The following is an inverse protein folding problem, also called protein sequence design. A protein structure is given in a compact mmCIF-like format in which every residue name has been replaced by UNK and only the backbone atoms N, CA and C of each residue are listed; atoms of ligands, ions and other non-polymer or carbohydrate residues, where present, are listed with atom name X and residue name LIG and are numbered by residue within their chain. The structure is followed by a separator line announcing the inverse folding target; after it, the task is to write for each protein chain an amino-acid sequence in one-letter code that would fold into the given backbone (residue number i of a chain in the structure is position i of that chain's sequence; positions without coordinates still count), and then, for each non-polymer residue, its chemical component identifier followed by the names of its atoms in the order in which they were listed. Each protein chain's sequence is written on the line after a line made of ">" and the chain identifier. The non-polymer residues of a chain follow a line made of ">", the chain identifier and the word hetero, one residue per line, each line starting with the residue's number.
data_IF_139569070511
#
_entry.id   IF_139569070511
#
_cell.length_a   1.000
_cell.length_b   1.000
_cell.length_c   1.000
_cell.angle_alpha   90.00
_cell.angle_beta   90.00
_cell.angle_gamma   90.00
#
_symmetry.space_group_name_H-M   'P 1'
#
loop_
_entity.id
_entity.type
_entity.pdbx_description
1 polymer ?
#
# COMPACT_ATOMS: atom_id res chain seq x y z
N UNK A 1 18.08 47.46 -46.70
CA UNK A 1 16.83 46.17 -47.14
C UNK A 1 16.90 44.88 -46.97
N UNK A 2 16.43 44.78 -45.57
CA UNK A 2 15.36 43.81 -44.53
C UNK A 2 14.89 42.33 -45.28
N UNK A 3 14.63 41.91 -44.78
CA UNK A 3 14.33 40.30 -44.91
C UNK A 3 15.86 39.50 -45.19
N UNK A 4 16.45 38.28 -44.17
CA UNK A 4 15.14 37.43 -43.32
C UNK A 4 16.38 36.64 -42.05
N UNK A 5 15.34 37.17 -40.41
CA UNK A 5 15.83 36.86 -39.43
C UNK A 5 14.87 35.75 -39.53
N UNK A 6 13.79 34.81 -40.00
CA UNK A 6 12.76 34.42 -39.04
C UNK A 6 12.79 32.78 -39.84
N UNK A 7 14.03 32.28 -40.87
CA UNK A 7 13.72 31.30 -41.64
C UNK A 7 14.48 29.72 -40.39
N UNK A 8 15.22 30.22 -39.50
CA UNK A 8 16.16 29.40 -38.15
C UNK A 8 15.24 28.69 -37.35
N UNK A 9 14.20 29.66 -37.01
CA UNK A 9 12.67 28.70 -36.13
C UNK A 9 12.28 27.79 -36.25
N UNK A 10 11.91 27.34 -37.13
CA UNK A 10 10.58 26.81 -37.69
C UNK A 10 11.01 25.27 -38.03
N UNK A 11 11.88 24.67 -37.27
CA UNK A 11 11.90 23.11 -37.33
C UNK A 11 12.12 22.37 -36.11
N UNK A 12 11.77 22.21 -35.44
CA UNK A 12 11.80 21.03 -34.02
C UNK A 12 10.04 20.90 -33.92
N UNK A 13 9.15 20.66 -35.25
CA UNK A 13 7.57 19.78 -34.62
C UNK A 13 7.49 19.00 -35.74
N UNK A 14 8.50 18.53 -36.12
CA UNK A 14 7.32 17.05 -37.23
C UNK A 14 7.01 16.59 -36.33
N UNK A 15 5.48 16.63 -36.47
CA UNK A 15 4.52 16.31 -36.44
C UNK A 15 4.52 14.68 -36.12
N UNK A 16 4.68 13.79 -35.12
CA UNK A 16 4.43 12.45 -35.33
C UNK A 16 3.07 11.73 -36.30
N UNK A 17 3.69 10.71 -37.46
CA UNK A 17 2.46 9.99 -37.99
C UNK A 17 1.54 9.45 -37.20
N UNK A 18 -0.13 9.71 -37.31
CA UNK A 18 -1.04 10.17 -36.83
C UNK A 18 -0.91 8.31 -36.15
N UNK A 19 -0.62 7.18 -37.05
CA UNK A 19 -0.39 6.08 -36.39
C UNK A 19 0.86 5.64 -35.48
N UNK A 20 1.70 6.41 -35.19
CA UNK A 20 2.53 6.42 -34.16
C UNK A 20 2.12 7.27 -32.54
N UNK A 21 1.24 8.37 -32.96
CA UNK A 21 0.80 8.84 -31.63
C UNK A 21 -0.26 7.92 -31.39
N UNK A 22 -1.09 7.15 -31.87
CA UNK A 22 -1.88 6.32 -31.37
C UNK A 22 -1.49 5.12 -30.91
N UNK A 23 -0.15 4.59 -31.52
CA UNK A 23 0.64 3.59 -30.51
C UNK A 23 0.67 3.92 -29.36
N UNK A 24 1.70 5.49 -29.20
CA UNK A 24 2.32 5.54 -28.27
C UNK A 24 1.10 5.89 -26.80
N UNK A 25 -0.25 6.17 -27.50
CA UNK A 25 -1.36 6.32 -26.78
C UNK A 25 -1.96 5.07 -26.19
N UNK A 26 -1.72 3.68 -26.97
CA UNK A 26 -2.11 2.46 -26.60
C UNK A 26 -1.57 1.94 -25.66
N UNK A 27 -0.09 2.14 -25.64
CA UNK A 27 1.31 1.69 -25.15
C UNK A 27 1.03 2.60 -23.78
N UNK A 28 0.66 3.80 -23.69
CA UNK A 28 0.58 4.23 -22.77
C UNK A 28 -0.58 4.18 -21.58
N UNK A 29 -1.95 3.76 -22.17
CA UNK A 29 -2.64 3.33 -21.76
C UNK A 29 -2.66 1.76 -20.76
N UNK A 30 -1.90 0.90 -21.58
CA UNK A 30 -1.46 -0.55 -21.58
C UNK A 30 -0.91 -0.02 -20.32
N UNK A 31 0.44 0.87 -20.13
CA UNK A 31 0.98 1.10 -18.58
C UNK A 31 0.31 1.23 -17.65
N UNK A 32 -0.30 2.32 -17.95
CA UNK A 32 -1.55 3.05 -16.82
C UNK A 32 -2.67 1.62 -16.44
N UNK A 33 -2.88 1.32 -17.41
CA UNK A 33 -4.13 -0.04 -16.79
C UNK A 33 -3.42 -1.13 -16.12
N UNK A 34 -1.76 -1.41 -16.05
CA UNK A 34 -0.90 -2.59 -15.65
C UNK A 34 -0.71 -1.83 -14.30
N UNK A 35 -0.76 -0.76 -13.69
CA UNK A 35 0.20 0.02 -12.63
C UNK A 35 -1.36 0.28 -12.00
N UNK A 36 -2.38 0.29 -12.50
CA UNK A 36 -4.15 0.30 -11.65
C UNK A 36 -4.08 -0.45 -11.28
N UNK A 37 -4.09 -2.02 -12.32
CA UNK A 37 -4.34 -3.13 -11.81
C UNK A 37 -3.56 -3.86 -10.54
N UNK A 38 -2.26 -3.34 -10.42
CA UNK A 38 -1.16 -3.80 -9.87
C UNK A 38 -1.72 -3.40 -8.24
N UNK A 39 -2.25 -1.47 -8.48
CA UNK A 39 -2.32 -1.20 -6.66
C UNK A 39 -3.31 -1.39 -6.61
N UNK A 40 -4.98 -1.75 -7.73
CA UNK A 40 -5.97 -2.46 -7.14
C UNK A 40 -5.97 -3.74 -6.71
N UNK A 41 -5.20 -4.89 -7.19
CA UNK A 41 -4.86 -5.85 -6.59
C UNK A 41 -3.97 -6.86 -5.81
N UNK A 42 -2.94 -6.30 -5.81
CA UNK A 42 -1.61 -6.48 -5.02
C UNK A 42 -1.16 -5.91 -3.84
N UNK A 43 -2.03 -4.77 -3.69
CA UNK A 43 -1.57 -4.14 -2.60
C UNK A 43 -2.44 -4.72 -1.42
N UNK A 44 -1.96 -4.75 -0.63
CA UNK A 44 -3.46 -5.04 0.91
C UNK A 44 -4.08 -3.86 1.14
N UNK A 45 -5.52 -3.71 1.42
CA UNK A 45 -5.97 -2.52 1.92
C UNK A 45 -6.44 -2.74 3.14
N UNK A 46 -6.96 -3.84 3.66
CA UNK A 46 -7.19 -3.91 5.20
C UNK A 46 -6.44 -5.06 6.01
N UNK A 47 -6.88 -5.38 6.96
CA UNK A 47 -6.02 -6.52 8.05
C UNK A 47 -6.79 -8.17 7.41
N UNK A 48 -7.65 -7.98 6.66
CA UNK A 48 -7.28 -9.39 6.21
C UNK A 48 -7.31 -9.83 4.78
N UNK A 49 -7.21 -8.72 3.78
CA UNK A 49 -5.90 -8.68 2.76
C UNK A 49 -4.91 -8.78 2.74
N UNK A 50 -4.52 -8.26 4.16
CA UNK A 50 -2.57 -8.13 4.67
C UNK A 50 -2.47 -10.07 4.94
N UNK A 51 -3.80 -10.26 5.62
CA UNK A 51 -2.84 -11.60 6.30
C UNK A 51 -3.21 -12.20 4.99
N UNK A 52 -4.59 -12.45 4.04
CA UNK A 52 -3.92 -13.50 3.04
C UNK A 52 -2.54 -13.17 2.19
N UNK A 53 -1.89 -12.05 1.88
CA UNK A 53 -0.98 -11.70 1.47
C UNK A 53 0.12 -12.37 1.93
N UNK A 54 0.53 -12.10 3.50
CA UNK A 54 1.20 -13.15 4.20
C UNK A 54 1.51 -14.23 3.86
N UNK A 55 -0.02 -14.86 4.68
CA UNK A 55 -0.37 -16.26 4.16
C UNK A 55 -0.08 -17.04 2.85
N UNK A 56 -0.40 -16.12 1.86
CA UNK A 56 -0.02 -16.40 0.56
C UNK A 56 1.73 -16.82 -0.06
N UNK A 57 2.11 -15.57 0.56
CA UNK A 57 3.32 -15.58 -0.35
C UNK A 57 4.43 -16.56 -0.25
N UNK A 58 5.00 -16.82 -1.24
CA UNK A 58 5.48 -18.27 -1.56
C UNK A 58 6.89 -18.23 -0.84
N UNK A 59 7.57 -17.09 -0.62
CA UNK A 59 8.61 -16.98 0.69
C UNK A 59 8.99 -16.15 1.34
N UNK A 60 9.94 -15.55 2.12
CA UNK A 60 9.93 -14.54 2.90
C UNK A 60 9.79 -13.36 2.18
N UNK A 61 10.59 -13.39 1.20
CA UNK A 61 10.67 -11.90 0.21
C UNK A 61 9.69 -11.50 -0.39
N UNK A 62 8.58 -12.46 -0.81
CA UNK A 62 7.74 -11.97 -1.26
C UNK A 62 6.57 -11.29 0.02
N UNK A 63 6.83 -12.23 0.81
CA UNK A 63 5.92 -11.59 2.66
C UNK A 63 6.33 -9.89 2.60
N UNK A 64 7.99 -9.69 2.51
CA UNK A 64 8.16 -8.28 2.82
C UNK A 64 8.08 -7.41 1.92
N UNK A 65 7.45 -7.44 1.00
CA UNK A 65 6.85 -6.71 -0.15
C UNK A 65 5.68 -6.02 0.11
N UNK A 66 4.94 -6.07 1.65
CA UNK A 66 3.92 -6.04 2.23
C UNK A 66 4.50 -4.68 3.39
N UNK A 67 5.56 -4.47 3.66
CA UNK A 67 6.25 -4.27 4.54
C UNK A 67 6.26 -2.72 4.12
N UNK A 68 6.07 -1.38 5.28
CA UNK A 68 6.63 -0.44 4.92
C UNK A 68 8.29 -0.11 4.56
N UNK A 69 8.64 0.61 3.23
CA UNK A 69 10.32 0.66 2.53
C UNK A 69 10.53 1.32 3.87
N UNK A 70 12.11 0.91 4.79
CA UNK A 70 12.45 1.12 5.62
C UNK A 70 12.56 0.54 7.02
N UNK A 71 10.66 -0.36 6.92
CA UNK A 71 10.82 -0.67 8.68
C UNK A 71 11.06 -2.48 7.98
N UNK A 72 11.94 -2.88 7.21
CA UNK A 72 11.85 -4.23 6.60
C UNK A 72 12.18 -4.98 8.42
N UNK A 73 13.38 -4.64 9.26
CA UNK A 73 13.65 -5.02 10.26
C UNK A 73 12.55 -5.29 10.99
N UNK A 74 11.16 -4.79 11.34
CA UNK A 74 10.51 -5.23 12.34
C UNK A 74 9.22 -6.07 11.87
N UNK A 75 9.71 -7.19 10.63
CA UNK A 75 9.15 -8.32 9.74
C UNK A 75 10.00 -9.56 10.16
N UNK A 76 10.03 -10.22 11.17
CA UNK A 76 11.49 -11.48 10.96
C UNK A 76 10.74 -12.48 9.89
N UNK A 77 11.82 -12.93 9.38
CA UNK A 77 11.49 -14.71 8.51
C UNK A 77 10.97 -15.47 9.79
N UNK A 78 11.31 -15.48 11.34
CA UNK A 78 10.72 -16.49 12.18
C UNK A 78 9.20 -16.34 12.21
N UNK A 79 8.74 -14.69 12.34
CA UNK A 79 7.63 -14.04 12.23
C UNK A 79 6.89 -14.62 11.18
N UNK A 80 7.02 -14.63 9.68
CA UNK A 80 6.81 -15.29 8.12
C UNK A 80 6.55 -16.73 8.66
N UNK A 81 7.55 -17.46 9.39
CA UNK A 81 7.82 -19.18 9.38
C UNK A 81 6.93 -19.28 9.81
N UNK A 82 6.28 -18.60 11.25
CA UNK A 82 4.96 -18.94 12.01
C UNK A 82 3.68 -18.69 11.47
N UNK A 83 3.69 -17.86 11.16
CA UNK A 83 2.12 -17.53 10.40
C UNK A 83 2.00 -18.08 9.31
N UNK A 84 2.86 -19.19 8.57
CA UNK A 84 2.71 -20.00 7.24
C UNK A 84 2.79 -21.55 7.75
N UNK A 85 2.60 -21.62 8.78
CA UNK A 85 2.83 -23.30 9.00
C UNK A 85 1.82 -23.77 8.50
N UNK A 86 1.78 -24.91 7.81
CA UNK A 86 0.64 -25.85 8.16
C UNK A 86 -0.20 -26.02 8.61
N UNK A 87 0.13 -26.04 10.55
CA UNK A 87 -0.87 -26.68 11.73
C UNK A 87 -1.36 -25.07 11.82
N UNK A 88 -1.00 -23.81 11.49
CA UNK A 88 -1.31 -22.74 12.21
C UNK A 88 -1.86 -22.41 10.95
N UNK A 89 -3.41 -21.67 11.72
CA UNK A 89 -4.15 -20.59 11.07
C UNK A 89 -4.86 -19.49 12.22
N UNK A 90 -5.20 -18.16 11.57
CA UNK A 90 -5.25 -17.33 12.50
C UNK A 90 -7.08 -17.78 13.33
N UNK A 91 -7.19 -17.78 13.99
CA UNK A 91 -8.52 -18.21 14.49
C UNK A 91 -9.37 -16.50 14.65
N UNK A 92 -8.54 -15.56 14.69
CA UNK A 92 -9.49 -14.46 14.22
C UNK A 92 -7.93 -13.51 13.63
N UNK A 93 -8.92 -12.83 12.55
CA UNK A 93 -8.68 -11.31 11.83
C UNK A 93 -9.58 -10.24 12.71
N UNK A 94 -8.56 -9.01 12.96
CA UNK A 94 -9.58 -7.77 14.01
C UNK A 94 -8.50 -6.59 13.48
N UNK A 95 -9.36 -5.63 12.71
CA UNK A 95 -8.41 -4.41 12.71
C UNK A 95 -8.96 -3.19 13.47
N UNK A 96 -7.68 -2.95 13.98
CA UNK A 96 -7.82 -2.06 15.06
C UNK A 96 -7.16 -0.47 14.92
N UNK A 97 -7.53 0.80 15.08
CA UNK A 97 -7.14 2.04 15.25
C UNK A 97 -7.01 2.97 16.44
N UNK A 98 -5.87 3.19 16.88
CA UNK A 98 -5.52 4.06 17.75
C UNK A 98 -5.57 4.99 18.12
N UNK A 99 -6.61 6.12 18.75
CA UNK A 99 -6.33 7.55 19.02
C UNK A 99 -5.97 8.05 19.83
N UNK A 100 -4.60 8.67 20.03
CA UNK A 100 -3.70 9.25 20.90
C UNK A 100 -4.15 10.63 21.49
N UNK A 101 -4.57 10.77 22.66
CA UNK A 101 -4.57 12.25 22.78
C UNK A 101 -3.54 12.22 24.05
N UNK A 102 -3.46 13.35 24.97
CA UNK A 102 -2.22 13.88 26.18
C UNK A 102 -2.70 13.01 27.38
N UNK A 103 -4.07 12.80 27.38
CA UNK A 103 -4.62 11.79 28.88
C UNK A 103 -5.55 10.74 28.65
N UNK A 104 -5.50 10.21 26.96
CA UNK A 104 -7.04 9.50 27.09
C UNK A 104 -6.13 8.83 25.64
N UNK A 105 -6.09 7.04 25.15
CA UNK A 105 -5.98 6.70 24.08
C UNK A 105 -7.37 5.78 23.67
N UNK A 106 -7.83 5.68 22.67
CA UNK A 106 -9.02 4.91 22.77
C UNK A 106 -8.23 3.79 21.62
N UNK A 107 -8.73 2.67 21.54
CA UNK A 107 -8.57 1.43 20.97
C UNK A 107 -9.80 1.49 20.13
N UNK A 108 -10.16 1.58 18.60
CA UNK A 108 -11.02 1.59 17.73
C UNK A 108 -11.00 -0.01 17.15
N UNK A 109 -11.97 -0.71 17.35
CA UNK A 109 -12.17 -2.13 16.45
C UNK A 109 -13.05 -1.71 15.48
N UNK A 110 -12.62 -2.29 14.27
CA UNK A 110 -13.44 -1.66 12.73
C UNK A 110 -13.49 -3.29 11.98
N UNK A 111 -14.30 -3.24 11.61
CA UNK A 111 -14.66 -4.48 10.92
C UNK A 111 -13.26 -4.91 9.58
N UNK A 112 -12.80 -6.12 9.90
CA UNK A 112 -11.64 -6.42 8.59
C UNK A 112 -12.26 -6.75 7.25
N UNK A 113 -11.96 -6.85 6.09
CA UNK A 113 -12.28 -6.63 4.92
C UNK A 113 -13.62 -5.99 4.40
N UNK A 114 -13.71 -4.77 4.53
CA UNK A 114 -14.77 -3.98 4.15
C UNK A 114 -14.09 -2.88 3.72
N UNK A 115 -14.38 -2.75 2.69
CA UNK A 115 -14.36 -0.99 1.76
C UNK A 115 -14.42 -0.19 2.06
N UNK A 116 -15.12 -0.05 3.11
CA UNK A 116 -15.33 1.08 4.44
C UNK A 116 -15.07 0.70 5.91
N UNK A 117 -14.26 1.05 6.84
CA UNK A 117 -14.53 0.81 8.38
C UNK A 117 -15.54 0.99 9.10
N UNK A 118 -15.92 -0.29 9.45
CA UNK A 118 -16.92 0.61 10.16
C UNK A 118 -16.92 -0.48 11.57
N UNK A 119 -17.56 1.06 12.82
CA UNK A 119 -17.06 0.54 13.78
C UNK A 119 -17.40 -0.96 14.54
N UNK A 120 -16.77 -1.23 15.17
CA UNK A 120 -17.54 -2.54 16.27
C UNK A 120 -17.01 -2.89 17.83
N UNK A 121 -16.15 -1.43 18.38
CA UNK A 121 -15.79 -1.68 19.40
C UNK A 121 -15.32 -0.37 19.62
N UNK A 122 -15.49 0.84 20.27
CA UNK A 122 -14.38 1.35 21.34
C UNK A 122 -14.41 1.39 22.26
N UNK A 123 -13.06 1.53 22.96
CA UNK A 123 -12.47 0.84 24.62
C UNK A 123 -11.11 2.58 24.84
N UNK A 124 -11.40 3.14 26.06
CA UNK A 124 -10.61 3.84 26.26
C UNK A 124 -9.43 2.87 27.19
N UNK A 125 -8.33 2.72 26.32
CA UNK A 125 -7.26 2.25 26.93
C UNK A 125 -6.71 2.23 28.18
N UNK A 126 -6.70 1.20 29.37
CA UNK A 126 -5.99 1.52 30.61
C UNK A 126 -4.31 2.35 30.54
N UNK A 127 -4.53 3.10 31.45
CA UNK A 127 -2.67 3.92 31.69
C UNK A 127 -1.58 2.86 31.24
N UNK A 128 -1.58 1.94 32.06
CA UNK A 128 -0.54 0.70 31.55
C UNK A 128 -0.11 0.14 30.30
N UNK A 129 -1.60 0.14 29.98
CA UNK A 129 -1.79 0.09 28.03
C UNK A 129 -1.19 1.14 27.18
N UNK A 130 -1.33 2.17 27.21
CA UNK A 130 -1.51 3.09 26.85
C UNK A 130 0.14 3.66 26.95
N UNK A 131 0.82 3.31 27.63
CA UNK A 131 2.19 4.12 27.84
C UNK A 131 2.97 3.01 27.03
N UNK A 132 2.32 1.38 27.01
CA UNK A 132 3.20 0.47 25.89
C UNK A 132 3.43 1.29 24.52
N UNK A 133 1.97 1.66 24.14
CA UNK A 133 1.57 2.07 22.70
C UNK A 133 2.40 3.29 22.74
N UNK A 134 2.98 4.07 23.69
CA UNK A 134 3.54 5.09 23.52
C UNK A 134 4.93 4.92 23.91
N UNK A 135 5.34 3.99 24.11
CA UNK A 135 6.71 3.34 23.52
C UNK A 135 7.46 2.86 22.62
N UNK A 136 6.36 2.49 21.85
CA UNK A 136 6.25 1.84 20.48
C UNK A 136 6.70 2.85 19.37
N UNK A 137 6.63 4.32 19.50
CA UNK A 137 6.99 5.08 18.78
C UNK A 137 8.00 4.79 17.51
N UNK A 138 7.75 4.60 16.25
CA UNK A 138 9.20 4.80 15.66
C UNK A 138 10.66 5.69 15.87
#
# INVERSE_FOLDING_TARGET
>A
MKQTVGDHFMGIFQKKPLKEQWRALIILVLLFGLAIYYILFFIPKNSLELYQALSFAKDFEEAQEVVLDGYEDYFKEEDFEFINRLDTSAERISQFTLFEYDEKTYLIMTTPGTERLKVLSVEELPEDIREYFLALTP
#
